data_IF_352593119476
#
_entry.id   IF_352593119476
#
_cell.length_a   1.000
_cell.length_b   1.000
_cell.length_c   1.000
_cell.angle_alpha   90.00
_cell.angle_beta   90.00
_cell.angle_gamma   90.00
#
_symmetry.space_group_name_H-M   'P 1'
#
loop_
_entity.id
_entity.type
_entity.pdbx_description
1 polymer ?
#
# COMPACT_ATOMS: atom_id res chain seq x y z
N UNK A 1 40.83 54.74 -35.16
CA UNK A 1 39.97 55.77 -34.50
C UNK A 1 38.84 55.34 -33.63
N UNK A 2 39.01 55.66 -32.48
CA UNK A 2 38.09 57.00 -31.76
C UNK A 2 37.08 56.81 -31.92
N UNK A 3 36.07 57.25 -30.97
CA UNK A 3 35.88 57.47 -29.67
C UNK A 3 35.03 57.74 -28.82
N UNK A 4 34.75 57.44 -27.62
CA UNK A 4 33.14 57.50 -26.77
C UNK A 4 32.48 58.24 -26.66
N UNK A 5 31.67 58.39 -26.22
CA UNK A 5 29.77 58.29 -25.38
C UNK A 5 29.80 59.84 -25.56
N UNK A 6 28.43 60.70 -25.33
CA UNK A 6 27.75 60.04 -24.52
C UNK A 6 26.04 59.94 -24.60
N UNK A 7 24.77 60.41 -23.96
CA UNK A 7 24.45 60.31 -22.44
C UNK A 7 22.92 60.17 -22.53
N UNK A 8 22.46 59.87 -20.99
CA UNK A 8 21.20 59.94 -20.61
C UNK A 8 20.06 60.86 -21.15
N UNK A 9 18.42 60.24 -21.57
CA UNK A 9 17.52 61.16 -21.15
C UNK A 9 16.55 60.25 -20.71
N UNK A 10 15.71 60.10 -19.31
CA UNK A 10 15.09 59.58 -18.78
C UNK A 10 14.00 60.17 -18.76
N UNK A 11 12.58 59.77 -19.06
CA UNK A 11 11.57 59.86 -18.59
C UNK A 11 10.39 58.89 -18.76
N UNK A 12 9.27 59.04 -17.97
CA UNK A 12 8.45 57.66 -17.39
C UNK A 12 6.71 58.05 -18.07
N UNK A 13 6.58 56.85 -18.44
CA UNK A 13 5.17 56.64 -18.76
C UNK A 13 4.26 56.99 -18.97
N UNK A 14 3.42 56.08 -19.75
CA UNK A 14 2.08 56.16 -20.74
C UNK A 14 1.93 55.08 -21.04
N UNK A 15 1.11 53.87 -20.58
CA UNK A 15 0.82 52.88 -21.15
C UNK A 15 -0.52 52.32 -22.26
N UNK A 16 -0.24 51.75 -23.01
CA UNK A 16 -1.32 50.89 -24.09
C UNK A 16 -1.80 49.34 -23.98
N UNK A 17 -2.27 48.87 -23.15
CA UNK A 17 -3.23 47.84 -23.42
C UNK A 17 -2.30 46.13 -24.08
N UNK A 18 -2.48 45.10 -23.12
CA UNK A 18 -2.46 44.25 -24.07
C UNK A 18 -2.82 43.29 -22.63
N UNK A 19 -3.92 42.53 -23.50
CA UNK A 19 -5.29 42.14 -22.52
C UNK A 19 -5.07 40.24 -22.78
N UNK A 20 -4.61 39.68 -21.34
CA UNK A 20 -5.02 38.72 -20.67
C UNK A 20 -6.11 38.15 -19.81
N UNK A 21 -6.94 38.20 -19.85
CA UNK A 21 -7.85 37.99 -18.88
C UNK A 21 -7.55 36.29 -18.38
N UNK A 22 -7.04 36.01 -17.05
CA UNK A 22 -6.52 34.71 -16.31
C UNK A 22 -8.10 34.72 -15.17
N UNK A 23 -8.98 34.06 -15.68
CA UNK A 23 -9.72 33.33 -15.27
C UNK A 23 -9.39 32.45 -13.96
N UNK A 24 -9.17 33.03 -12.68
CA UNK A 24 -9.16 32.04 -11.80
C UNK A 24 -10.46 30.96 -11.31
N UNK A 25 -10.32 29.86 -11.83
CA UNK A 25 -11.21 29.20 -11.96
C UNK A 25 -11.11 28.50 -10.43
N UNK A 26 -12.13 28.72 -9.22
CA UNK A 26 -12.57 28.51 -7.87
C UNK A 26 -12.94 27.03 -8.02
N UNK A 27 -12.19 26.17 -6.70
CA UNK A 27 -13.20 25.06 -6.52
C UNK A 27 -14.50 25.37 -5.53
N UNK A 28 -15.54 24.79 -5.40
CA UNK A 28 -16.40 24.69 -4.35
C UNK A 28 -16.13 23.17 -3.69
N UNK A 29 -16.40 23.80 -2.15
CA UNK A 29 -16.44 23.06 -1.21
C UNK A 29 -15.30 23.10 0.11
N UNK A 30 -14.79 24.33 0.43
CA UNK A 30 -14.51 24.65 1.38
C UNK A 30 -15.68 24.13 2.70
N UNK A 31 -15.64 23.00 3.17
CA UNK A 31 -16.32 23.22 4.63
C UNK A 31 -15.24 23.29 5.63
N UNK A 32 -15.87 23.77 6.74
CA UNK A 32 -15.05 24.04 7.76
C UNK A 32 -14.76 23.05 8.65
N UNK A 33 -13.29 23.02 9.22
CA UNK A 33 -12.36 22.75 10.04
C UNK A 33 -13.71 22.04 11.28
N UNK A 34 -13.70 20.68 11.82
CA UNK A 34 -14.32 20.23 12.92
C UNK A 34 -13.38 20.01 13.87
N UNK A 35 -13.35 20.11 15.26
CA UNK A 35 -12.29 19.42 16.52
C UNK A 35 -11.95 18.20 16.25
N UNK A 36 -10.58 18.05 16.09
CA UNK A 36 -9.88 16.88 16.78
C UNK A 36 -10.72 16.15 18.03
N UNK A 37 -11.17 15.44 18.14
CA UNK A 37 -11.04 14.72 19.49
C UNK A 37 -10.61 13.57 19.47
N UNK A 38 -9.08 13.73 20.19
CA UNK A 38 -8.05 12.88 20.49
C UNK A 38 -8.12 10.92 19.80
N UNK A 39 -7.15 10.77 21.01
CA UNK A 39 -6.24 10.85 21.60
C UNK A 39 -4.76 11.89 21.64
N UNK A 40 -4.56 12.39 21.83
CA UNK A 40 -2.76 12.87 22.46
C UNK A 40 -1.89 12.27 22.23
N UNK A 41 -0.61 12.39 22.12
CA UNK A 41 0.60 11.52 22.05
C UNK A 41 0.75 11.98 23.86
N UNK A 42 1.08 11.11 24.41
CA UNK A 42 1.81 11.23 25.70
C UNK A 42 2.69 9.89 25.24
N UNK A 43 4.20 10.88 25.88
CA UNK A 43 5.81 10.12 25.44
C UNK A 43 6.17 9.69 27.16
N UNK A 44 6.27 8.20 26.83
CA UNK A 44 7.82 7.18 27.70
C UNK A 44 7.46 7.31 28.98
N UNK A 45 6.78 6.30 29.69
CA UNK A 45 8.11 5.68 30.83
C UNK A 45 8.56 4.24 30.44
N UNK A 46 9.69 4.14 30.55
CA UNK A 46 10.48 2.57 30.72
C UNK A 46 10.56 2.33 32.09
N UNK A 47 10.07 0.93 32.22
CA UNK A 47 10.65 -0.25 33.16
C UNK A 47 10.17 -1.63 33.68
N UNK A 48 10.54 -2.52 32.94
CA UNK A 48 10.68 -3.61 33.65
C UNK A 48 9.74 -4.78 33.84
N UNK A 49 9.89 -5.91 32.90
CA UNK A 49 9.66 -7.46 32.72
C UNK A 49 8.74 -8.17 33.99
N UNK A 50 8.08 -9.16 33.07
CA UNK A 50 7.39 -10.06 33.24
C UNK A 50 7.31 -11.01 31.88
N UNK A 51 6.78 -11.89 31.66
CA UNK A 51 6.96 -13.22 30.84
C UNK A 51 4.91 -13.23 30.54
N UNK A 52 5.04 -13.70 29.45
CA UNK A 52 4.22 -14.32 28.08
C UNK A 52 3.14 -13.38 27.67
N UNK A 53 3.62 -14.17 26.39
CA UNK A 53 2.02 -14.03 25.45
C UNK A 53 1.59 -12.95 24.60
N UNK A 54 1.46 -12.61 23.37
CA UNK A 54 1.07 -11.49 22.33
C UNK A 54 1.83 -10.54 21.89
N UNK A 55 2.51 -10.51 21.19
CA UNK A 55 3.14 -9.32 20.24
C UNK A 55 1.74 -8.92 19.59
N UNK A 56 0.77 -7.87 20.39
CA UNK A 56 0.19 -7.12 20.07
C UNK A 56 1.11 -6.39 18.98
N UNK A 57 0.65 -6.44 17.53
CA UNK A 57 0.94 -5.71 16.22
C UNK A 57 0.56 -4.18 16.30
N UNK A 58 1.49 -3.55 16.80
CA UNK A 58 1.06 -2.06 16.66
C UNK A 58 1.18 -1.56 15.33
N UNK A 59 1.02 -1.89 13.98
CA UNK A 59 -0.08 -1.92 13.35
C UNK A 59 -0.97 -0.96 13.39
N UNK A 60 -1.55 0.22 12.88
CA UNK A 60 -2.52 1.27 12.97
C UNK A 60 -3.21 1.04 11.63
N UNK A 61 -3.93 0.21 11.15
CA UNK A 61 -5.62 0.11 10.04
C UNK A 61 -6.00 1.74 10.58
N UNK A 62 -6.00 2.84 10.19
CA UNK A 62 -7.13 3.58 9.67
C UNK A 62 -8.38 2.60 8.80
N UNK A 63 -9.46 1.82 9.81
CA UNK A 63 -10.00 0.66 9.16
C UNK A 63 -11.54 1.53 9.53
N UNK A 64 -12.17 2.81 8.50
CA UNK A 64 -13.22 2.94 8.79
C UNK A 64 -14.90 2.20 8.87
N UNK A 65 -14.75 1.15 8.89
CA UNK A 65 -15.51 -0.26 8.82
C UNK A 65 -15.11 -0.93 9.95
N UNK A 66 -14.57 -0.63 11.07
CA UNK A 66 -14.41 -1.79 12.04
C UNK A 66 -15.79 -2.08 12.98
N UNK A 67 -16.46 -1.61 13.10
CA UNK A 67 -17.48 -2.06 13.47
C UNK A 67 -18.41 -3.36 12.84
N UNK A 68 -18.00 -3.61 11.28
CA UNK A 68 -18.62 -4.39 11.08
C UNK A 68 -18.18 -5.64 10.84
N UNK A 69 -18.41 -6.99 10.11
CA UNK A 69 -17.90 -8.30 10.76
C UNK A 69 -16.64 -7.65 9.49
N UNK A 70 -15.70 -8.80 9.40
CA UNK A 70 -14.77 -9.04 8.38
C UNK A 70 -15.00 -8.68 7.04
N UNK A 71 -16.04 -9.65 6.37
CA UNK A 71 -16.62 -10.00 5.09
C UNK A 71 -17.00 -8.38 4.76
N UNK A 72 -18.56 -7.85 5.64
CA UNK A 72 -18.74 -6.61 5.19
C UNK A 72 -17.73 -5.66 5.25
N UNK A 73 -16.57 -5.51 5.74
CA UNK A 73 -15.31 -4.55 5.46
C UNK A 73 -14.55 -4.75 4.21
N UNK A 74 -14.34 -6.11 3.74
CA UNK A 74 -13.47 -6.31 2.29
C UNK A 74 -14.94 -6.16 1.25
N UNK A 75 -16.00 -6.31 0.75
CA UNK A 75 -17.06 -5.72 0.36
C UNK A 75 -17.04 -4.18 0.16
N UNK A 76 -16.82 -3.70 1.03
CA UNK A 76 -16.58 -1.90 1.17
C UNK A 76 -15.73 -1.69 0.43
N UNK A 77 -14.24 -2.32 0.62
CA UNK A 77 -13.08 -1.85 -0.09
C UNK A 77 -12.95 -1.57 -1.58
N UNK A 78 -12.52 -0.33 -1.93
CA UNK A 78 -13.19 0.52 -3.77
C UNK A 78 -12.14 -0.70 -4.45
N UNK A 79 -11.56 -1.57 -4.25
CA UNK A 79 -10.79 -2.85 -4.91
C UNK A 79 -12.05 -3.87 -5.41
N UNK A 80 -12.71 -4.06 -4.30
CA UNK A 80 -14.16 -5.40 -4.77
C UNK A 80 -14.45 -5.20 -5.71
N UNK A 81 -14.68 -3.64 -6.09
CA UNK A 81 -16.12 -3.37 -7.71
C UNK A 81 -15.07 -3.68 -8.18
N UNK A 82 -14.07 -4.41 -8.31
CA UNK A 82 -12.96 -4.28 -9.62
C UNK A 82 -12.49 -5.74 -9.79
N UNK A 83 -12.70 -6.54 -8.62
CA UNK A 83 -12.78 -7.83 -8.71
C UNK A 83 -12.54 -9.11 -9.70
N UNK A 84 -13.57 -8.82 -11.01
CA UNK A 84 -13.67 -9.58 -11.80
C UNK A 84 -12.73 -9.08 -13.12
N UNK A 85 -12.90 -7.77 -12.83
CA UNK A 85 -11.72 -6.92 -14.51
C UNK A 85 -10.54 -7.61 -13.76
N UNK A 86 -9.78 -7.12 -12.91
CA UNK A 86 -8.44 -7.74 -12.10
C UNK A 86 -7.68 -9.20 -12.50
N UNK A 87 -9.51 -10.01 -12.53
CA UNK A 87 -8.62 -11.30 -12.72
C UNK A 87 -8.59 -11.75 -14.08
N UNK A 88 -9.72 -10.75 -15.13
CA UNK A 88 -9.60 -10.98 -16.70
C UNK A 88 -8.48 -10.48 -17.08
N UNK A 89 -7.99 -9.20 -16.72
CA UNK A 89 -6.46 -8.76 -16.99
C UNK A 89 -5.47 -10.36 -16.70
N UNK A 90 -5.27 -10.54 -15.73
CA UNK A 90 -4.44 -10.92 -15.23
C UNK A 90 -4.18 -13.06 -16.32
N UNK A 91 -5.32 -13.15 -16.69
CA UNK A 91 -5.75 -14.29 -17.34
C UNK A 91 -5.18 -14.02 -19.00
N UNK A 92 -5.36 -12.61 -19.13
CA UNK A 92 -4.86 -12.17 -20.70
C UNK A 92 -3.42 -11.32 -20.69
N UNK A 93 -2.64 -11.30 -19.97
CA UNK A 93 -2.10 -10.55 -19.76
C UNK A 93 -1.02 -11.02 -19.13
N UNK A 94 0.45 -11.38 -18.59
CA UNK A 94 1.51 -12.00 -18.02
C UNK A 94 1.85 -10.65 -16.98
N UNK A 95 1.63 -9.78 -17.19
CA UNK A 95 2.15 -8.47 -16.59
C UNK A 95 0.87 -7.44 -16.54
N UNK A 96 0.23 -7.07 -15.01
CA UNK A 96 -0.73 -6.07 -14.73
C UNK A 96 -0.13 -5.30 -13.47
N UNK A 97 -0.20 -3.95 -14.06
CA UNK A 97 0.00 -2.77 -12.98
C UNK A 97 -1.37 -1.87 -12.36
N UNK A 98 -1.69 -2.45 -11.14
CA UNK A 98 -2.49 -2.24 -10.60
C UNK A 98 -2.16 -0.84 -9.81
N UNK A 99 -3.01 0.17 -10.31
CA UNK A 99 -3.03 1.65 -10.01
C UNK A 99 -4.16 1.93 -8.83
N UNK A 100 -3.49 2.35 -7.11
CA UNK A 100 -5.09 2.71 -6.59
C UNK A 100 -4.17 3.60 -4.90
N UNK A 101 -5.29 4.21 -4.59
CA UNK A 101 -4.49 4.95 -3.44
C UNK A 101 -4.74 4.27 -2.37
N UNK A 102 -3.73 4.55 -1.26
CA UNK A 102 -3.63 3.92 0.04
C UNK A 102 -4.80 3.56 0.84
N UNK A 103 -5.28 1.92 1.15
CA UNK A 103 -6.03 1.96 1.84
C UNK A 103 -7.36 1.29 0.96
N UNK A 104 -6.97 1.41 -0.23
CA UNK A 104 -8.02 1.14 -1.14
C UNK A 104 -8.58 -0.73 -1.10
N UNK A 105 -6.95 -1.42 -0.79
CA UNK A 105 -7.37 -2.94 -0.37
C UNK A 105 -6.18 -3.56 -1.40
N UNK A 106 -5.71 -2.87 -2.21
CA UNK A 106 -4.56 -3.73 -3.12
C UNK A 106 -3.91 -5.27 -2.36
N UNK A 107 -2.82 -4.32 -1.34
CA UNK A 107 -1.75 -5.37 -0.61
C UNK A 107 -2.68 -6.42 0.01
N UNK A 108 -3.95 -6.31 0.07
CA UNK A 108 -4.91 -7.49 1.16
C UNK A 108 -5.75 -7.96 0.41
N UNK A 109 -6.57 -7.48 -0.84
CA UNK A 109 -7.50 -8.49 -1.27
C UNK A 109 -7.05 -8.97 -2.94
N UNK A 110 -5.68 -8.55 -3.23
CA UNK A 110 -5.46 -9.00 -5.00
C UNK A 110 -4.76 -10.94 -4.74
N UNK A 111 -4.47 -10.85 -3.47
CA UNK A 111 -3.36 -11.97 -3.62
C UNK A 111 -4.85 -13.45 -2.80
N UNK A 112 -5.76 -12.62 -1.92
CA UNK A 112 -7.33 -13.25 -1.53
C UNK A 112 -8.24 -13.75 -3.27
N UNK A 113 -8.12 -12.60 -4.17
CA UNK A 113 -8.84 -13.12 -5.41
C UNK A 113 -7.86 -14.37 -6.21
N UNK A 114 -6.48 -14.14 -6.46
CA UNK A 114 -6.06 -15.03 -6.82
C UNK A 114 -6.03 -16.44 -6.38
N UNK A 115 -6.18 -16.74 -5.12
CA UNK A 115 -6.52 -17.36 -4.09
C UNK A 115 -7.28 -18.40 -4.74
N UNK A 116 -8.46 -17.62 -4.33
CA UNK A 116 -10.29 -17.82 -5.02
C UNK A 116 -10.58 -18.62 -6.43
N UNK A 117 -9.30 -17.83 -7.33
CA UNK A 117 -9.14 -17.87 -8.94
C UNK A 117 -8.80 -19.45 -9.31
N UNK A 118 -7.93 -19.94 -8.32
CA UNK A 118 -7.32 -21.01 -8.14
C UNK A 118 -6.15 -20.92 -8.99
N UNK A 119 -5.46 -19.68 -8.38
CA UNK A 119 -3.99 -19.64 -9.07
C UNK A 119 -2.36 -20.04 -8.33
N UNK A 120 -3.11 -20.75 -7.06
CA UNK A 120 -2.63 -21.58 -5.78
C UNK A 120 -2.63 -23.16 -6.04
N UNK A 121 -3.45 -23.56 -7.13
CA UNK A 121 -4.09 -25.07 -7.09
C UNK A 121 -2.73 -26.28 -6.98
N UNK A 122 -2.13 -25.87 -8.26
CA UNK A 122 -0.70 -26.64 -8.57
C UNK A 122 0.43 -26.93 -7.80
N UNK A 123 -0.03 -26.74 -6.22
CA UNK A 123 0.97 -26.63 -5.30
C UNK A 123 1.96 -25.43 -5.54
N UNK A 124 1.90 -24.14 -6.24
CA UNK A 124 2.14 -23.05 -6.82
C UNK A 124 2.06 -21.91 -5.51
N UNK A 125 2.95 -20.69 -4.87
CA UNK A 125 2.53 -20.17 -3.82
C UNK A 125 2.39 -18.57 -4.56
N UNK A 126 1.04 -17.72 -4.08
CA UNK A 126 1.14 -16.22 -4.32
C UNK A 126 2.25 -15.66 -3.66
N UNK A 127 3.32 -15.47 -4.21
CA UNK A 127 4.06 -14.03 -3.47
C UNK A 127 4.14 -13.18 -3.24
N UNK A 128 3.81 -12.19 -2.37
CA UNK A 128 3.69 -10.95 -2.52
C UNK A 128 5.42 -10.19 -1.80
N UNK A 129 6.11 -9.38 -2.03
CA UNK A 129 6.87 -8.65 -2.01
C UNK A 129 6.67 -7.42 -1.12
N UNK A 130 6.92 -6.74 -0.10
CA UNK A 130 6.92 -5.37 0.13
C UNK A 130 8.28 -4.99 1.05
N UNK A 131 8.58 -4.01 0.58
CA UNK A 131 9.88 -3.26 0.75
C UNK A 131 10.26 -3.13 2.54
N UNK A 132 9.14 -3.10 3.26
CA UNK A 132 9.37 -2.80 4.53
C UNK A 132 8.99 -4.42 5.68
N UNK A 133 9.78 -4.40 6.46
CA UNK A 133 9.57 -6.00 7.28
C UNK A 133 8.19 -5.50 7.91
N UNK A 134 7.52 -5.13 8.89
CA UNK A 134 6.31 -4.52 9.09
C UNK A 134 5.67 -4.68 8.57
N UNK A 135 5.72 -4.27 6.88
CA UNK A 135 4.51 -4.59 6.26
C UNK A 135 4.22 -5.83 6.01
N UNK A 136 5.15 -6.62 5.92
CA UNK A 136 4.94 -7.96 6.15
C UNK A 136 4.02 -8.76 6.71
N UNK A 137 5.12 -8.61 7.97
CA UNK A 137 3.87 -9.21 9.12
C UNK A 137 2.74 -8.70 9.26
N UNK A 138 2.66 -7.72 9.57
CA UNK A 138 0.78 -6.56 9.56
C UNK A 138 -0.03 -7.44 8.20
N UNK A 139 0.50 -6.94 6.97
CA UNK A 139 -0.12 -7.97 5.96
C UNK A 139 -0.42 -8.99 6.07
N UNK A 140 0.26 -10.14 6.47
CA UNK A 140 0.11 -11.72 6.56
C UNK A 140 -0.69 -11.84 7.89
N UNK A 141 -0.51 -11.28 9.04
CA UNK A 141 -1.54 -11.21 10.20
C UNK A 141 -3.15 -11.27 9.51
N UNK A 142 -2.96 -9.59 8.71
CA UNK A 142 -4.33 -9.21 8.26
C UNK A 142 -4.83 -10.25 7.34
N UNK A 143 -4.18 -10.57 6.36
CA UNK A 143 -4.88 -11.23 5.56
C UNK A 143 -5.49 -12.58 5.97
N UNK A 144 -4.36 -13.67 6.88
CA UNK A 144 -4.77 -14.51 7.83
C UNK A 144 -6.49 -14.45 8.65
N UNK A 145 -6.38 -13.37 9.22
CA UNK A 145 -7.73 -13.33 9.96
C UNK A 145 -8.70 -13.13 9.29
N UNK A 146 -9.00 -12.06 7.84
CA UNK A 146 -10.02 -12.34 6.81
C UNK A 146 -9.95 -13.30 5.89
N UNK A 147 -8.88 -14.47 5.85
CA UNK A 147 -9.44 -15.45 5.46
C UNK A 147 -9.94 -16.94 6.55
N UNK A 148 -9.88 -16.21 8.17
CA UNK A 148 -9.73 -17.17 8.79
C UNK A 148 -9.24 -18.73 9.02
N UNK A 149 -7.92 -17.85 8.64
CA UNK A 149 -6.89 -19.41 8.87
C UNK A 149 -6.14 -18.84 9.99
N UNK A 150 -5.16 -19.85 10.62
CA UNK A 150 -3.65 -19.47 11.40
C UNK A 150 -3.26 -19.04 10.71
N UNK A 151 -2.10 -18.23 11.13
CA UNK A 151 -0.95 -17.66 10.55
C UNK A 151 0.38 -18.37 10.28
N UNK A 152 0.84 -19.01 9.26
CA UNK A 152 1.70 -19.60 8.73
C UNK A 152 1.26 -21.30 8.12
N UNK A 153 -0.10 -21.03 7.88
CA UNK A 153 -0.45 -22.47 7.40
C UNK A 153 -0.85 -21.54 5.27
N UNK A 154 -2.77 -21.35 5.36
CA UNK A 154 -2.76 -21.38 3.95
C UNK A 154 -1.84 -19.62 3.58
N UNK A 155 -1.75 -18.76 4.77
CA UNK A 155 -1.56 -17.43 4.77
C UNK A 155 0.08 -17.29 5.05
N UNK A 156 1.07 -17.10 5.27
CA UNK A 156 2.01 -17.03 5.75
C UNK A 156 3.30 -15.73 5.40
N UNK A 157 4.24 -15.96 6.21
CA UNK A 157 4.85 -15.14 5.83
C UNK A 157 6.46 -15.66 5.86
N UNK A 158 7.53 -14.63 5.12
CA UNK A 158 9.37 -15.25 5.11
C UNK A 158 9.73 -13.60 5.35
N UNK A 159 10.76 -12.98 6.87
CA UNK A 159 11.21 -11.81 6.67
C UNK A 159 12.73 -12.60 6.94
N UNK A 160 13.49 -11.71 7.47
CA UNK A 160 15.07 -11.55 7.49
C UNK A 160 14.84 -11.91 8.75
N UNK A 161 15.60 -13.21 8.89
CA UNK A 161 15.89 -13.98 10.58
C UNK A 161 14.70 -14.53 11.20
N UNK A 162 12.94 -14.35 10.18
CA UNK A 162 11.85 -14.97 11.00
C UNK A 162 11.09 -15.65 9.81
N UNK A 163 10.61 -16.51 9.96
CA UNK A 163 9.93 -17.27 8.60
C UNK A 163 8.81 -18.29 9.42
N UNK A 164 7.55 -17.55 9.33
CA UNK A 164 5.93 -18.18 9.41
C UNK A 164 5.19 -18.75 8.12
N UNK A 165 5.87 -19.58 7.59
CA UNK A 165 4.87 -20.04 6.63
C UNK A 165 5.65 -21.45 6.80
N UNK A 166 4.96 -22.70 6.09
CA UNK A 166 5.38 -24.32 5.56
C UNK A 166 4.78 -24.77 4.05
N UNK A 167 5.25 -25.98 3.72
CA UNK A 167 4.29 -26.31 2.72
C UNK A 167 3.60 -26.30 2.38
N UNK A 168 2.10 -25.85 2.93
CA UNK A 168 0.87 -25.48 2.81
C UNK A 168 0.79 -24.40 2.27
N UNK A 169 1.63 -23.27 3.09
CA UNK A 169 1.39 -21.96 2.78
C UNK A 169 1.18 -21.50 0.85
N UNK A 170 0.07 -20.72 0.49
CA UNK A 170 -0.42 -20.48 -0.82
C UNK A 170 -0.45 -18.93 -0.86
N UNK A 171 -0.32 -18.02 -0.09
CA UNK A 171 -0.03 -17.08 0.13
C UNK A 171 1.00 -16.73 0.70
N UNK A 172 1.83 -16.04 0.25
CA UNK A 172 3.31 -15.75 0.98
C UNK A 172 3.46 -14.66 0.86
N UNK A 173 3.53 -13.52 2.24
CA UNK A 173 4.14 -12.17 2.20
C UNK A 173 5.81 -12.23 2.65
N UNK A 174 6.17 -11.36 2.17
CA UNK A 174 7.74 -11.52 1.89
C UNK A 174 8.77 -9.81 1.93
N UNK A 175 9.86 -10.04 2.25
CA UNK A 175 10.74 -8.75 1.88
C UNK A 175 11.32 -9.14 0.32
N UNK A 176 11.47 -8.33 -0.27
CA UNK A 176 12.46 -8.34 -1.58
C UNK A 176 13.37 -8.95 -1.64
N UNK A 177 14.69 -8.61 -0.44
CA UNK A 177 15.30 -9.43 -0.07
C UNK A 177 15.04 -10.99 0.02
N UNK A 178 14.18 -11.18 0.72
CA UNK A 178 14.21 -12.89 0.54
C UNK A 178 13.89 -13.27 -0.90
N UNK A 179 12.73 -12.53 -1.49
CA UNK A 179 12.51 -12.88 -3.07
C UNK A 179 13.86 -13.00 -3.73
N UNK A 180 14.93 -12.15 -3.58
CA UNK A 180 15.83 -12.49 -4.67
C UNK A 180 16.89 -13.52 -3.92
N UNK A 181 16.76 -13.95 -2.63
CA UNK A 181 17.63 -14.97 -2.11
C UNK A 181 16.82 -16.15 -2.78
N UNK A 182 15.65 -16.29 -2.62
CA UNK A 182 14.69 -17.64 -3.30
C UNK A 182 14.88 -17.49 -5.09
N UNK A 183 15.26 -16.49 -5.28
CA UNK A 183 15.59 -16.59 -7.32
C UNK A 183 17.42 -17.05 -7.05
N UNK A 184 18.08 -16.53 -6.46
CA UNK A 184 19.46 -17.36 -6.45
C UNK A 184 19.27 -18.64 -6.63
N UNK A 185 18.82 -19.11 -5.47
CA UNK A 185 18.90 -21.19 -5.52
C UNK A 185 18.06 -21.53 -6.54
N UNK A 186 16.39 -20.74 -6.81
CA UNK A 186 15.65 -21.58 -8.18
C UNK A 186 15.56 -19.93 -8.67
N UNK A 187 16.15 -19.99 -9.99
CA UNK A 187 16.26 -18.79 -11.03
C UNK A 187 14.89 -18.34 -11.61
N UNK A 188 14.16 -19.74 -11.75
CA UNK A 188 12.56 -20.33 -12.26
C UNK A 188 11.68 -19.60 -11.54
N UNK A 189 12.33 -19.74 -10.25
CA UNK A 189 10.99 -19.63 -9.22
C UNK A 189 10.14 -20.46 -9.62
N UNK A 190 10.23 -21.65 -9.54
CA UNK A 190 8.93 -22.67 -9.68
C UNK A 190 8.02 -22.86 -8.74
N UNK A 191 8.41 -22.41 -7.38
CA UNK A 191 7.40 -22.62 -6.55
C UNK A 191 6.66 -21.34 -6.51
N UNK A 192 7.12 -20.51 -7.05
CA UNK A 192 5.98 -19.17 -6.81
C UNK A 192 5.12 -18.97 -8.42
#
# INVERSE_FOLDING_TARGET
>A
MSSYHPGHGNRERGGRAGHTDRRQFRRPDEAADKPRTGPLVLEERQAETSTGTTTESLAVFNNPYASLNIQQQRIRLPIFKNRSHILYMLERYRTVIIVGETGCGKSTQVPQFLLEAGWAKDGRQIAITQPRRVAVVTLATRVAEEKDCLLGHDVGYTVRFDDVSDTSTKIKFMTDGILLRELLVDPLLAKV
#
